data_IF_916690019255
#
_entry.id   IF_916690019255
#
_cell.length_a   1.000
_cell.length_b   1.000
_cell.length_c   1.000
_cell.angle_alpha   90.00
_cell.angle_beta   90.00
_cell.angle_gamma   90.00
#
_symmetry.space_group_name_H-M   'P 1'
#
loop_
_entity.id
_entity.type
_entity.pdbx_description
1 polymer ?
#
# COMPACT_ATOMS: atom_id res chain seq x y z
N UNK A 1 -11.43 7.89 -4.34
CA UNK A 1 -11.85 9.41 -3.68
C UNK A 1 -11.91 9.58 -1.92
N UNK A 2 -11.89 8.87 -1.16
CA UNK A 2 -11.50 9.01 0.87
C UNK A 2 -10.15 9.20 0.57
N UNK A 3 -8.74 8.81 -0.03
CA UNK A 3 -8.02 8.82 0.53
C UNK A 3 -7.42 9.96 -0.75
N UNK A 4 -7.77 10.37 -1.82
CA UNK A 4 -7.23 11.56 -2.22
C UNK A 4 -8.24 12.96 -1.67
N UNK A 5 -9.17 12.74 -0.99
CA UNK A 5 -9.88 13.66 -0.07
C UNK A 5 -9.13 14.30 1.25
N UNK A 6 -8.97 12.67 1.62
CA UNK A 6 -7.34 12.94 2.87
C UNK A 6 -6.21 13.47 2.34
N UNK A 7 -5.67 13.81 1.32
CA UNK A 7 -4.79 14.37 0.46
C UNK A 7 -3.52 13.05 0.75
N UNK A 8 -4.05 11.91 0.63
CA UNK A 8 -3.58 10.69 0.29
C UNK A 8 -3.09 10.25 -1.25
N UNK A 9 -2.35 9.69 -1.26
CA UNK A 9 -2.30 9.07 -3.17
C UNK A 9 -3.13 7.37 -2.76
N UNK A 10 -4.06 7.50 -3.96
CA UNK A 10 -4.91 6.14 -4.05
C UNK A 10 -3.74 4.84 -3.57
N UNK A 11 -2.44 5.07 -4.47
CA UNK A 11 -1.56 3.41 -4.62
C UNK A 11 -1.60 3.38 -3.14
N UNK A 12 -1.39 4.11 -2.05
CA UNK A 12 -1.27 3.48 -0.65
C UNK A 12 -2.10 2.35 -0.07
N UNK A 13 -2.96 2.44 -0.58
CA UNK A 13 -4.05 0.82 -0.42
C UNK A 13 -4.12 0.06 -1.69
N UNK A 14 -4.26 -0.53 -1.41
CA UNK A 14 -3.96 -1.95 -2.36
C UNK A 14 -5.05 -3.38 -1.70
N UNK A 15 -5.99 -3.62 -2.31
CA UNK A 15 -6.96 -4.79 -2.13
C UNK A 15 -6.62 -6.06 -3.01
N UNK A 16 -6.04 -6.92 -2.32
CA UNK A 16 -5.82 -8.13 -3.31
C UNK A 16 -6.67 -9.85 -2.91
N UNK A 17 -7.04 -10.45 -3.59
CA UNK A 17 -7.43 -12.10 -3.01
C UNK A 17 -6.08 -12.72 -3.30
N UNK A 18 -5.48 -13.55 -2.22
CA UNK A 18 -5.09 -14.51 -1.69
C UNK A 18 -5.72 -15.52 -1.00
N UNK A 19 -5.43 -16.98 -1.54
CA UNK A 19 -6.00 -18.05 -0.72
C UNK A 19 -5.34 -18.83 0.21
N UNK A 20 -5.36 -19.79 0.99
CA UNK A 20 -4.38 -20.41 2.16
C UNK A 20 -2.99 -20.86 0.74
N UNK A 21 -3.70 -21.38 0.36
CA UNK A 21 -2.60 -22.06 -0.77
C UNK A 21 -1.78 -21.19 -1.71
N UNK A 22 -1.70 -20.31 -1.75
CA UNK A 22 -1.10 -19.26 -2.66
C UNK A 22 0.16 -18.27 -1.84
N UNK A 23 1.02 -19.18 -1.07
CA UNK A 23 2.16 -18.32 -0.26
C UNK A 23 2.69 -17.56 -1.64
N UNK A 24 3.47 -18.12 -2.07
CA UNK A 24 4.31 -17.63 -2.71
C UNK A 24 4.07 -16.40 -3.51
N UNK A 25 2.67 -16.07 -4.00
CA UNK A 25 1.94 -15.25 -4.59
C UNK A 25 2.21 -13.94 -3.46
N UNK A 26 1.52 -14.64 -2.38
CA UNK A 26 1.06 -13.61 -1.19
C UNK A 26 2.82 -12.99 -0.73
N UNK A 27 3.59 -13.76 -0.71
CA UNK A 27 5.16 -13.10 -0.62
C UNK A 27 5.57 -11.94 -1.26
N UNK A 28 5.31 -12.42 -2.96
CA UNK A 28 5.32 -11.96 -4.12
C UNK A 28 4.89 -10.53 -3.90
N UNK A 29 3.75 -10.28 -3.64
CA UNK A 29 2.53 -9.32 -3.50
C UNK A 29 3.21 -8.14 -2.28
N UNK A 30 3.15 -8.53 -0.92
CA UNK A 30 4.01 -8.02 -0.46
C UNK A 30 5.65 -7.02 -0.58
N UNK A 31 5.88 -7.78 -1.04
CA UNK A 31 7.69 -7.67 -1.67
C UNK A 31 7.42 -6.36 -2.25
N UNK A 32 6.71 -6.29 -3.41
CA UNK A 32 6.14 -5.41 -4.45
C UNK A 32 5.77 -4.52 -4.11
N UNK A 33 4.58 -4.78 -3.56
CA UNK A 33 3.70 -3.44 -2.46
C UNK A 33 4.41 -2.35 -1.11
N UNK A 34 5.13 -3.50 -0.74
CA UNK A 34 6.13 -2.44 0.03
C UNK A 34 7.49 -1.53 -0.39
N UNK A 35 7.82 -1.93 -1.87
CA UNK A 35 8.71 -1.42 -2.58
C UNK A 35 8.35 -0.08 -3.23
N UNK A 36 6.86 -0.28 -3.28
CA UNK A 36 5.95 0.69 -4.06
C UNK A 36 5.21 2.17 -3.11
N UNK A 37 5.29 1.71 -1.97
CA UNK A 37 4.82 2.32 -0.94
C UNK A 37 6.39 3.15 -0.41
N UNK A 38 7.48 2.31 -0.50
CA UNK A 38 9.11 2.77 -0.17
C UNK A 38 9.04 4.07 -1.23
N UNK A 39 9.02 3.83 -2.45
CA UNK A 39 9.10 4.99 -3.38
C UNK A 39 7.86 6.12 -3.48
N UNK A 40 6.65 5.83 -3.17
CA UNK A 40 6.06 6.92 -2.68
C UNK A 40 6.33 7.61 -1.51
N UNK A 41 7.40 7.14 -0.84
CA UNK A 41 7.91 7.96 0.68
C UNK A 41 7.04 7.85 1.76
N UNK A 42 7.68 8.58 2.56
CA UNK A 42 6.83 8.96 4.11
C UNK A 42 4.98 9.15 3.90
N UNK A 43 4.57 9.69 4.95
CA UNK A 43 3.09 9.66 4.93
C UNK A 43 2.65 10.70 4.80
N UNK A 44 2.32 11.43 4.39
CA UNK A 44 1.67 13.07 4.17
C UNK A 44 0.96 13.35 5.63
N UNK A 45 0.56 12.53 6.20
CA UNK A 45 0.01 13.29 7.72
C UNK A 45 1.14 12.77 8.62
N UNK A 46 1.69 12.56 8.96
CA UNK A 46 2.40 12.16 10.02
C UNK A 46 3.06 13.65 10.24
N UNK A 47 2.81 14.93 9.75
CA UNK A 47 3.01 16.27 9.83
C UNK A 47 2.19 17.16 11.22
N UNK A 48 1.44 16.18 11.30
CA UNK A 48 -0.18 16.84 12.89
C UNK A 48 0.94 16.37 13.89
N UNK A 49 1.87 17.13 14.29
CA UNK A 49 2.15 17.52 15.36
C UNK A 49 1.73 18.96 15.82
#
# INVERSE_FOLDING_TARGET
>A
KLLEELGLEPERVRFEYVSASEGQKYANLVAEFTEEIRKLGPNPLTKSK
#
